data_IF_720541284917
#
_entry.id   IF_720541284917
#
_cell.length_a   1.000
_cell.length_b   1.000
_cell.length_c   1.000
_cell.angle_alpha   90.00
_cell.angle_beta   90.00
_cell.angle_gamma   90.00
#
_symmetry.space_group_name_H-M   'P 1'
#
loop_
_entity.id
_entity.type
_entity.pdbx_description
1 polymer ?
#
# COMPACT_ATOMS: atom_id res chain seq x y z
N UNK A 1 -52.05 -31.04 -67.75
CA UNK A 1 -52.46 -30.73 -66.30
C UNK A 1 -51.95 -30.37 -65.78
N UNK A 2 -52.27 -28.71 -65.19
CA UNK A 2 -51.66 -27.62 -64.33
C UNK A 2 -51.74 -27.80 -63.20
N UNK A 3 -50.69 -27.90 -62.04
CA UNK A 3 -50.96 -27.72 -60.90
C UNK A 3 -50.24 -26.55 -60.15
N UNK A 4 -50.89 -25.13 -60.21
CA UNK A 4 -50.46 -24.15 -59.54
C UNK A 4 -49.81 -24.51 -58.14
N UNK A 5 -48.91 -24.03 -58.00
CA UNK A 5 -48.21 -23.44 -56.89
C UNK A 5 -48.70 -22.32 -55.92
N UNK A 6 -49.77 -22.12 -55.09
CA UNK A 6 -49.89 -20.99 -54.51
C UNK A 6 -48.41 -20.16 -53.07
N UNK A 7 -48.56 -18.87 -53.93
CA UNK A 7 -47.57 -18.18 -53.13
C UNK A 7 -48.20 -17.81 -51.54
N UNK A 8 -47.19 -18.64 -50.89
CA UNK A 8 -47.51 -18.10 -49.11
C UNK A 8 -47.54 -16.53 -49.09
N UNK A 9 -48.73 -15.90 -48.10
CA UNK A 9 -48.54 -14.20 -48.22
C UNK A 9 -47.56 -14.18 -46.85
N UNK A 10 -47.89 -12.89 -46.78
CA UNK A 10 -46.51 -12.19 -45.99
C UNK A 10 -46.82 -12.53 -44.42
N UNK A 11 -46.20 -12.80 -43.65
CA UNK A 11 -46.76 -12.90 -42.08
C UNK A 11 -46.55 -11.55 -41.25
N UNK A 12 -47.71 -11.28 -41.17
CA UNK A 12 -47.85 -10.19 -40.11
C UNK A 12 -46.28 -9.83 -38.84
N UNK A 13 -45.84 -8.93 -38.96
CA UNK A 13 -44.78 -8.58 -37.78
C UNK A 13 -45.40 -8.29 -36.51
N UNK A 14 -45.65 -9.14 -35.66
CA UNK A 14 -46.45 -8.57 -34.86
C UNK A 14 -45.33 -7.62 -33.86
N UNK A 15 -45.56 -6.63 -33.67
CA UNK A 15 -45.45 -5.09 -32.85
C UNK A 15 -45.27 -6.07 -30.60
N UNK A 16 -44.03 -6.22 -31.26
CA UNK A 16 -43.82 -6.36 -29.53
C UNK A 16 -43.87 -5.13 -28.52
N UNK A 17 -44.09 -5.75 -27.30
CA UNK A 17 -45.11 -4.24 -26.94
C UNK A 17 -43.55 -3.89 -26.28
N UNK A 18 -43.97 -2.52 -26.09
CA UNK A 18 -43.15 -1.28 -25.79
C UNK A 18 -42.16 -2.11 -24.17
N UNK A 19 -41.35 -2.07 -23.77
CA UNK A 19 -40.70 -2.69 -22.83
C UNK A 19 -40.99 -1.42 -21.91
N UNK A 20 -41.62 -1.53 -20.95
CA UNK A 20 -41.83 -0.74 -20.00
C UNK A 20 -40.40 0.09 -19.25
N UNK A 21 -39.77 1.06 -19.20
CA UNK A 21 -38.87 1.65 -18.78
C UNK A 21 -38.93 1.20 -17.50
N UNK A 22 -38.43 0.44 -16.37
CA UNK A 22 -38.21 -0.09 -14.81
C UNK A 22 -37.68 1.43 -14.37
N UNK A 23 -38.37 2.27 -13.24
CA UNK A 23 -37.85 3.27 -12.59
C UNK A 23 -36.50 3.14 -12.24
N UNK A 24 -35.60 4.08 -12.81
CA UNK A 24 -34.23 4.20 -12.24
C UNK A 24 -34.35 4.72 -10.58
N UNK A 25 -34.27 3.34 -9.91
CA UNK A 25 -33.94 3.02 -8.70
C UNK A 25 -33.18 4.34 -7.89
N UNK A 26 -33.39 5.04 -7.44
CA UNK A 26 -32.68 6.13 -6.67
C UNK A 26 -31.43 5.22 -5.68
N UNK A 27 -30.55 5.40 -6.02
CA UNK A 27 -29.13 4.53 -5.24
C UNK A 27 -28.26 5.65 -4.36
N UNK A 28 -28.99 6.71 -4.55
CA UNK A 28 -27.94 7.75 -3.34
C UNK A 28 -28.47 7.29 -1.95
N UNK A 29 -29.73 7.06 -1.49
CA UNK A 29 -30.41 7.14 -0.13
C UNK A 29 -29.64 5.86 0.60
N UNK A 30 -29.96 4.73 -0.30
CA UNK A 30 -29.20 3.59 0.42
C UNK A 30 -27.73 3.66 0.49
N UNK A 31 -26.81 3.73 -0.37
CA UNK A 31 -25.31 4.45 0.17
C UNK A 31 -25.36 4.99 1.14
N UNK A 32 -25.41 5.74 1.57
CA UNK A 32 -25.31 6.71 2.64
C UNK A 32 -25.62 5.94 4.18
N UNK A 33 -26.56 5.07 3.98
CA UNK A 33 -27.24 4.25 5.29
C UNK A 33 -26.45 3.07 5.27
N UNK A 34 -25.86 2.98 4.15
CA UNK A 34 -24.87 1.57 4.28
C UNK A 34 -23.59 1.83 5.14
N UNK A 35 -22.89 3.25 4.29
CA UNK A 35 -21.86 3.53 4.29
C UNK A 35 -21.57 3.99 6.20
N UNK A 36 -22.64 4.67 6.87
CA UNK A 36 -22.84 5.25 7.87
C UNK A 36 -22.91 3.98 9.28
N UNK A 37 -23.40 2.69 8.81
CA UNK A 37 -24.10 1.68 9.42
C UNK A 37 -22.50 0.68 9.15
N UNK A 38 -21.69 0.33 8.18
CA UNK A 38 -20.39 -0.07 8.25
C UNK A 38 -19.50 1.04 9.04
N UNK A 39 -19.29 2.57 9.17
CA UNK A 39 -18.38 2.84 10.07
C UNK A 39 -18.67 2.90 11.23
N UNK A 40 -19.81 2.63 11.76
CA UNK A 40 -20.71 2.07 13.17
C UNK A 40 -20.14 0.84 13.59
N UNK A 41 -20.15 -0.14 12.61
CA UNK A 41 -19.90 -1.53 13.20
C UNK A 41 -18.22 -1.19 13.12
N UNK A 42 -17.31 -0.35 12.40
CA UNK A 42 -16.09 -0.41 12.26
C UNK A 42 -15.59 0.07 13.56
N UNK A 43 -16.43 1.12 14.26
CA UNK A 43 -16.28 1.80 15.69
C UNK A 43 -16.55 0.25 16.44
N UNK A 44 -17.66 -0.16 16.97
CA UNK A 44 -17.59 -1.13 17.55
C UNK A 44 -16.79 -2.19 17.49
N UNK A 45 -16.09 -2.66 16.80
CA UNK A 45 -14.96 -3.47 16.63
C UNK A 45 -13.65 -3.17 16.92
N UNK A 46 -13.68 -1.44 16.93
CA UNK A 46 -12.29 -0.71 17.33
C UNK A 46 -12.61 -0.98 18.93
N UNK A 47 -14.24 -0.94 19.22
CA UNK A 47 -14.32 -0.52 20.89
C UNK A 47 -14.26 -1.77 21.57
N UNK A 48 -14.67 -2.95 20.89
CA UNK A 48 -14.23 -4.45 21.18
C UNK A 48 -12.83 -4.91 21.68
N UNK A 49 -12.00 -4.80 20.72
CA UNK A 49 -10.47 -4.42 20.12
C UNK A 49 -9.51 -3.93 22.05
N UNK A 50 -10.11 -3.00 21.65
CA UNK A 50 -9.44 -1.62 22.87
C UNK A 50 -10.16 -2.49 24.00
N UNK A 51 -11.67 -3.02 24.40
CA UNK A 51 -11.93 -3.38 25.42
C UNK A 51 -11.49 -4.73 26.09
N UNK A 52 -11.22 -6.24 25.27
CA UNK A 52 -10.21 -7.13 25.31
C UNK A 52 -8.90 -6.53 25.94
N UNK A 53 -8.55 -5.46 24.65
CA UNK A 53 -7.18 -5.17 25.23
C UNK A 53 -7.05 -4.80 26.73
N UNK A 54 -7.83 -3.89 27.00
CA UNK A 54 -7.70 -3.53 28.32
C UNK A 54 -8.09 -4.50 29.30
N UNK A 55 -9.08 -5.08 29.36
CA UNK A 55 -9.56 -6.32 30.24
C UNK A 55 -8.20 -7.32 30.42
N UNK A 56 -7.61 -7.89 29.18
CA UNK A 56 -6.42 -8.70 28.99
C UNK A 56 -5.36 -8.11 30.18
N UNK A 57 -5.00 -6.52 29.90
CA UNK A 57 -3.78 -6.10 31.03
C UNK A 57 -4.21 -5.39 31.74
N UNK A 58 -5.21 -5.64 32.41
CA UNK A 58 -5.65 -5.24 34.18
C UNK A 58 -5.32 -6.67 34.65
N UNK A 59 -5.48 -7.41 34.31
CA UNK A 59 -4.97 -8.99 34.97
C UNK A 59 -3.94 -9.05 35.28
N UNK A 60 -3.40 -8.54 34.16
CA UNK A 60 -1.23 -8.44 34.23
C UNK A 60 -1.08 -7.56 35.20
N UNK A 61 -1.69 -6.67 35.31
CA UNK A 61 -1.11 -4.92 36.70
C UNK A 61 -1.48 -5.80 38.64
N UNK A 62 -2.70 -6.55 38.22
CA UNK A 62 -3.02 -6.73 39.58
C UNK A 62 -1.73 -8.40 40.17
N UNK A 63 -1.96 -9.22 39.42
CA UNK A 63 -0.98 -9.81 39.28
C UNK A 63 0.83 -9.32 39.81
N UNK A 64 0.87 -8.46 38.75
CA UNK A 64 2.17 -7.86 39.03
C UNK A 64 2.39 -6.98 40.29
N UNK A 65 1.20 -6.27 41.13
CA UNK A 65 1.60 -5.92 42.17
C UNK A 65 1.94 -6.43 43.55
N UNK A 66 1.60 -8.02 43.18
CA UNK A 66 1.45 -8.39 44.59
C UNK A 66 3.11 -8.86 44.51
N UNK A 67 3.68 -8.92 43.43
CA UNK A 67 5.18 -9.33 43.43
C UNK A 67 5.91 -8.01 43.70
N UNK A 68 5.65 -6.84 43.50
CA UNK A 68 6.07 -5.56 43.77
C UNK A 68 6.44 -5.12 45.29
N UNK A 69 5.35 -5.94 45.98
CA UNK A 69 5.50 -5.36 47.52
C UNK A 69 6.80 -6.37 47.92
N UNK A 70 7.13 -7.48 47.32
CA UNK A 70 7.54 -8.55 47.75
C UNK A 70 9.35 -7.92 47.06
N UNK A 71 9.49 -7.13 46.11
CA UNK A 71 10.68 -6.35 45.78
C UNK A 71 10.57 -4.91 46.18
N UNK A 72 9.80 -4.30 47.05
CA UNK A 72 10.11 -3.03 48.27
C UNK A 72 10.48 -3.75 48.79
N UNK A 73 10.46 -4.91 49.61
CA UNK A 73 10.87 -5.58 51.38
C UNK A 73 12.27 -5.91 50.82
N UNK A 74 12.39 -6.29 49.98
CA UNK A 74 13.89 -6.56 49.55
C UNK A 74 15.24 -5.58 48.95
N UNK A 75 14.99 -4.38 49.16
CA UNK A 75 15.72 -3.09 49.04
C UNK A 75 15.67 -2.82 47.81
N UNK A 76 15.03 -3.73 46.42
CA UNK A 76 15.47 -3.48 45.11
C UNK A 76 14.20 -2.30 44.61
N UNK A 77 14.91 -1.65 44.19
CA UNK A 77 13.91 -0.21 43.31
C UNK A 77 13.33 -1.08 42.32
N UNK A 78 12.12 -0.49 42.64
CA UNK A 78 10.36 -1.03 41.76
C UNK A 78 11.03 -1.64 40.40
N UNK A 79 11.40 -2.57 40.37
CA UNK A 79 11.23 -3.71 39.06
C UNK A 79 9.96 -2.94 37.78
N UNK A 80 10.83 -1.98 36.85
CA UNK A 80 9.43 -1.60 36.09
C UNK A 80 8.75 -2.87 35.75
N UNK A 81 7.86 -2.90 35.62
CA UNK A 81 6.49 -4.42 35.74
C UNK A 81 6.87 -3.79 33.54
N UNK A 82 7.53 -5.17 33.26
CA UNK A 82 7.23 -5.82 32.00
C UNK A 82 6.47 -6.06 31.46
N UNK A 83 5.22 -5.51 31.93
CA UNK A 83 4.20 -5.99 31.55
C UNK A 83 3.68 -5.23 29.87
N UNK A 84 2.72 -6.03 29.39
CA UNK A 84 2.21 -5.04 27.96
C UNK A 84 1.54 -4.23 28.51
N UNK A 85 1.47 -2.79 27.60
CA UNK A 85 0.81 -1.76 28.15
C UNK A 85 -0.73 -1.59 28.00
N UNK A 86 -0.88 -1.03 28.83
CA UNK A 86 -2.54 -0.38 29.17
C UNK A 86 -2.75 0.83 28.05
N UNK A 87 -4.54 0.29 27.62
CA UNK A 87 -4.26 1.56 26.63
C UNK A 87 -4.41 3.14 27.04
N UNK A 88 -4.50 2.83 28.39
CA UNK A 88 -4.36 4.61 29.21
C UNK A 88 -2.66 4.67 28.97
N UNK A 89 -1.73 3.75 29.14
CA UNK A 89 -0.27 4.01 29.40
C UNK A 89 0.22 4.71 27.44
N UNK A 90 -0.88 3.66 26.75
CA UNK A 90 -0.16 4.01 25.13
C UNK A 90 -0.56 5.46 24.42
N UNK A 91 -1.80 5.73 25.61
CA UNK A 91 -2.64 7.25 24.91
C UNK A 91 -1.47 8.10 25.41
N UNK A 92 -0.70 8.21 26.84
CA UNK A 92 -0.05 9.16 27.23
C UNK A 92 1.05 8.89 26.79
N UNK A 93 1.44 7.77 26.37
CA UNK A 93 3.26 8.10 25.37
C UNK A 93 2.96 8.77 23.84
N UNK A 94 1.54 8.20 23.48
CA UNK A 94 1.36 8.42 22.13
C UNK A 94 1.34 10.57 22.46
N UNK A 95 0.75 10.96 23.22
CA UNK A 95 0.68 12.44 23.15
C UNK A 95 1.66 13.33 23.94
N UNK A 96 2.81 12.24 24.75
CA UNK A 96 4.45 12.57 25.19
C UNK A 96 4.85 12.53 23.58
N UNK A 97 5.16 11.48 23.16
CA UNK A 97 5.67 11.32 21.90
C UNK A 97 5.56 12.86 20.18
N UNK A 98 3.73 12.84 20.13
CA UNK A 98 3.52 13.94 19.52
C UNK A 98 3.23 15.21 19.99
N UNK A 99 3.55 15.47 21.49
CA UNK A 99 3.61 17.01 21.76
C UNK A 99 5.30 17.56 21.39
N UNK A 100 6.01 17.00 20.76
CA UNK A 100 7.50 16.91 20.38
C UNK A 100 7.93 16.56 19.67
N UNK A 101 7.34 16.13 18.23
CA UNK A 101 7.66 15.06 17.24
C UNK A 101 9.15 15.37 17.05
N UNK A 102 9.76 16.81 17.07
CA UNK A 102 11.19 16.82 16.30
C UNK A 102 11.82 17.29 16.91
N UNK A 103 12.44 16.82 18.37
CA UNK A 103 13.15 17.49 19.15
C UNK A 103 14.73 16.67 18.74
N UNK A 104 15.64 16.71 18.96
CA UNK A 104 16.91 16.38 18.52
C UNK A 104 17.74 16.32 19.47
N UNK A 105 17.98 15.47 20.80
CA UNK A 105 18.91 15.16 21.62
C UNK A 105 20.40 14.27 21.13
N UNK A 106 20.55 13.95 20.35
CA UNK A 106 21.64 13.28 19.84
C UNK A 106 21.10 12.21 18.84
N UNK A 107 22.30 11.34 18.06
CA UNK A 107 22.72 10.69 17.11
C UNK A 107 21.29 9.00 17.67
N UNK A 108 20.78 8.80 18.55
CA UNK A 108 19.59 7.93 18.77
C UNK A 108 18.38 8.62 19.73
N UNK A 109 18.28 9.68 19.85
CA UNK A 109 17.55 10.43 20.73
C UNK A 109 17.34 11.29 19.75
N UNK A 110 16.20 11.20 18.54
CA UNK A 110 15.05 11.83 17.42
C UNK A 110 13.95 11.86 17.68
N UNK A 111 12.96 12.87 18.26
CA UNK A 111 11.47 12.66 17.95
C UNK A 111 11.40 11.99 16.20
N UNK A 112 10.15 11.48 16.61
CA UNK A 112 9.14 10.86 15.79
C UNK A 112 8.91 11.32 14.37
N UNK A 113 8.57 12.51 14.22
CA UNK A 113 8.64 12.90 12.86
C UNK A 113 9.87 13.04 12.50
N UNK A 114 11.31 13.66 13.18
CA UNK A 114 12.37 13.83 11.99
C UNK A 114 12.59 11.94 11.53
N UNK A 115 12.15 11.04 12.14
CA UNK A 115 12.05 9.62 11.98
C UNK A 115 11.61 9.07 11.07
N UNK A 116 9.96 9.56 10.84
CA UNK A 116 9.02 9.25 9.80
C UNK A 116 9.49 10.19 8.46
N UNK A 117 10.35 11.47 9.09
CA UNK A 117 10.85 12.47 8.11
C UNK A 117 11.79 11.26 6.82
N UNK A 118 12.80 11.21 8.02
CA UNK A 118 13.67 10.37 7.03
C UNK A 118 13.21 8.95 5.99
N UNK A 119 12.96 8.45 6.84
CA UNK A 119 11.60 6.92 6.41
C UNK A 119 11.04 7.50 5.10
N UNK A 120 10.27 8.24 5.04
CA UNK A 120 9.70 8.62 4.09
C UNK A 120 10.64 9.27 2.79
N UNK A 121 11.62 10.32 3.14
CA UNK A 121 12.38 10.13 1.93
C UNK A 121 13.24 9.43 1.31
N UNK A 122 13.57 8.35 1.86
CA UNK A 122 13.73 7.43 1.32
C UNK A 122 13.24 6.72 0.70
N UNK A 123 11.64 6.25 0.84
CA UNK A 123 10.84 5.85 0.45
C UNK A 123 10.30 6.77 -1.41
N UNK A 124 10.26 7.68 -0.37
CA UNK A 124 9.90 8.53 -1.82
C UNK A 124 11.02 8.74 -3.03
N UNK A 125 12.51 8.62 -2.97
CA UNK A 125 13.29 8.37 -3.25
C UNK A 125 13.81 6.83 -4.48
N UNK A 126 13.54 5.86 -3.21
CA UNK A 126 13.54 4.63 -4.01
C UNK A 126 12.36 4.21 -4.79
N UNK A 127 11.35 4.66 -4.50
CA UNK A 127 10.01 4.82 -5.11
C UNK A 127 10.06 5.22 -6.67
N UNK A 128 10.57 6.69 -6.34
CA UNK A 128 10.73 7.60 -7.88
C UNK A 128 11.61 6.85 -8.76
N UNK A 129 12.98 6.44 -8.08
CA UNK A 129 13.58 6.11 -9.00
C UNK A 129 12.91 4.20 -9.70
N UNK A 130 12.24 4.20 -8.74
CA UNK A 130 11.49 2.71 -9.31
C UNK A 130 10.75 3.03 -10.40
N UNK A 131 9.61 4.21 -10.60
CA UNK A 131 8.92 4.51 -11.61
C UNK A 131 9.35 4.71 -12.25
N UNK A 132 10.53 5.25 -12.56
CA UNK A 132 11.27 6.29 -13.91
C UNK A 132 11.96 5.45 -14.68
N UNK A 133 12.12 3.85 -14.02
CA UNK A 133 12.68 2.95 -14.55
C UNK A 133 11.40 2.15 -15.19
N UNK A 134 10.82 1.67 -13.99
CA UNK A 134 9.74 0.44 -14.18
C UNK A 134 8.40 1.21 -15.20
N UNK A 135 7.97 2.00 -15.21
CA UNK A 135 7.36 2.34 -15.85
C UNK A 135 7.72 2.30 -17.66
N UNK A 136 8.94 2.91 -17.82
CA UNK A 136 8.93 3.05 -19.15
C UNK A 136 9.78 1.76 -20.11
N UNK A 137 9.89 1.26 -18.89
CA UNK A 137 10.88 -0.62 -19.16
C UNK A 137 8.97 -1.65 -19.41
N UNK A 138 8.16 -1.33 -18.60
CA UNK A 138 7.24 -2.42 -18.39
C UNK A 138 6.44 -1.72 -19.85
N UNK A 139 6.53 -0.49 -20.22
CA UNK A 139 5.68 0.21 -21.52
C UNK A 139 6.03 -1.06 -22.54
N UNK A 140 7.19 -0.95 -22.74
CA UNK A 140 8.19 -1.71 -24.03
C UNK A 140 7.52 -2.71 -23.45
N UNK A 141 7.88 -3.72 -22.84
CA UNK A 141 7.72 -5.24 -22.40
C UNK A 141 5.84 -5.42 -23.44
N UNK A 142 5.05 -4.53 -22.53
CA UNK A 142 3.77 -4.40 -22.97
C UNK A 142 3.50 -4.32 -24.39
N UNK A 143 4.38 -3.84 -25.16
CA UNK A 143 4.00 -3.62 -26.13
C UNK A 143 4.18 -4.92 -27.24
N UNK A 144 5.59 -5.37 -26.99
CA UNK A 144 6.09 -6.62 -27.28
C UNK A 144 5.89 -7.71 -27.01
N UNK A 145 4.81 -8.24 -27.28
CA UNK A 145 5.10 -10.50 -27.16
C UNK A 145 6.33 -10.86 -27.16
N UNK A 146 6.91 -10.50 -28.39
CA UNK A 146 8.67 -11.31 -27.27
C UNK A 146 9.28 -10.60 -26.53
N UNK A 147 9.55 -9.22 -26.22
CA UNK A 147 10.56 -8.75 -25.45
C UNK A 147 9.93 -9.01 -24.05
N UNK A 148 7.99 -9.31 -23.98
CA UNK A 148 8.03 -10.07 -22.65
C UNK A 148 8.57 -11.09 -22.57
N UNK A 149 7.99 -12.15 -23.91
CA UNK A 149 8.48 -13.43 -23.46
C UNK A 149 9.83 -13.53 -23.18
N UNK A 150 11.05 -13.08 -23.66
CA UNK A 150 12.56 -13.10 -23.31
C UNK A 150 12.83 -12.45 -21.78
N UNK A 151 12.04 -11.59 -21.52
CA UNK A 151 12.41 -11.00 -20.17
C UNK A 151 11.63 -12.18 -18.45
N UNK A 152 10.32 -12.51 -19.21
CA UNK A 152 9.10 -13.16 -18.32
C UNK A 152 10.46 -14.24 -17.26
N UNK A 153 11.33 -14.89 -18.01
CA UNK A 153 12.41 -15.92 -17.11
C UNK A 153 12.57 -15.16 -15.98
N UNK A 154 13.64 -14.24 -16.43
CA UNK A 154 14.25 -13.08 -15.40
C UNK A 154 13.16 -12.63 -14.48
N UNK A 155 12.47 -12.22 -14.62
CA UNK A 155 11.21 -11.49 -14.04
C UNK A 155 10.57 -12.67 -12.54
N UNK A 156 10.37 -13.83 -13.10
CA UNK A 156 9.79 -14.87 -12.30
C UNK A 156 10.66 -15.36 -11.37
N UNK A 157 12.22 -15.21 -11.51
CA UNK A 157 13.31 -15.20 -10.69
C UNK A 157 13.57 -14.47 -10.08
N UNK A 158 14.01 -13.38 -10.37
CA UNK A 158 13.86 -11.74 -9.11
C UNK A 158 13.05 -11.75 -8.49
N UNK A 159 11.79 -11.98 -8.94
CA UNK A 159 10.43 -11.17 -8.44
C UNK A 159 10.41 -11.70 -6.90
N UNK A 160 10.79 -12.63 -6.63
CA UNK A 160 10.41 -13.95 -5.36
C UNK A 160 11.59 -13.01 -4.28
N UNK A 161 12.43 -12.82 -4.77
CA UNK A 161 13.85 -12.63 -3.64
C UNK A 161 13.14 -11.75 -3.20
N UNK A 162 13.46 -12.18 -2.07
CA UNK A 162 13.04 -11.31 -0.40
C UNK A 162 14.14 -10.14 -0.12
N UNK A 163 13.29 -8.80 -0.21
CA UNK A 163 14.42 -7.42 -0.47
C UNK A 163 14.94 -7.52 0.66
N UNK A 164 14.91 -8.09 1.49
CA UNK A 164 15.90 -8.01 2.79
C UNK A 164 16.79 -9.21 2.46
N UNK A 165 16.89 -9.78 1.71
CA UNK A 165 18.44 -10.29 1.09
C UNK A 165 18.73 -9.67 0.29
N UNK A 166 18.78 -8.68 -0.34
CA UNK A 166 19.17 -7.84 -0.93
C UNK A 166 20.07 -6.78 -0.27
N UNK A 167 19.65 -6.21 1.23
CA UNK A 167 20.61 -5.58 1.97
C UNK A 167 22.11 -5.40 2.47
N UNK A 168 22.21 -7.51 2.86
CA UNK A 168 24.12 -7.30 2.62
C UNK A 168 24.84 -7.21 1.63
N UNK A 169 23.99 -7.10 0.44
CA UNK A 169 24.87 -7.22 -0.70
C UNK A 169 24.82 -6.12 -1.24
N UNK A 170 23.70 -5.15 -0.78
CA UNK A 170 23.70 -3.63 -0.97
C UNK A 170 24.59 -2.96 -0.05
N UNK A 171 24.68 -3.30 1.51
CA UNK A 171 26.09 -3.01 2.26
C UNK A 171 27.59 -2.94 1.99
N UNK A 172 27.76 -3.68 1.60
CA UNK A 172 29.01 -4.55 1.13
C UNK A 172 29.03 -3.73 0.14
N UNK A 173 28.40 -3.81 -0.55
CA UNK A 173 28.78 -2.73 -2.34
C UNK A 173 28.90 -1.27 -2.40
N UNK A 174 27.72 -0.83 -1.50
CA UNK A 174 27.11 0.68 -1.59
C UNK A 174 28.02 1.62 -0.75
N UNK A 175 28.04 0.80 0.60
CA UNK A 175 29.13 1.00 1.79
C UNK A 175 28.26 2.40 2.70
N UNK A 176 27.26 2.66 2.24
CA UNK A 176 26.26 3.38 2.50
C UNK A 176 25.05 3.33 3.37
N UNK A 177 24.60 3.03 4.97
CA UNK A 177 23.23 2.96 4.85
C UNK A 177 22.30 3.33 4.25
N UNK A 178 21.80 4.61 4.04
CA UNK A 178 20.87 5.61 3.58
C UNK A 178 20.73 5.00 2.17
N UNK A 179 21.94 4.97 1.33
CA UNK A 179 21.94 4.62 -0.17
C UNK A 179 21.18 3.07 -0.12
N UNK A 180 22.06 2.06 0.61
CA UNK A 180 21.17 0.81 0.41
C UNK A 180 20.24 0.61 0.86
N UNK A 181 19.23 1.14 1.79
CA UNK A 181 18.15 1.71 1.96
C UNK A 181 16.88 2.03 0.95
N UNK A 182 17.73 3.21 0.31
CA UNK A 182 16.86 3.27 -0.70
C UNK A 182 17.23 2.50 -2.03
N UNK A 183 18.11 1.56 -2.49
CA UNK A 183 18.45 0.79 -3.25
C UNK A 183 17.40 -0.53 -3.41
N UNK A 184 17.05 -0.83 -1.68
CA UNK A 184 16.38 -1.89 -1.53
C UNK A 184 15.06 -1.86 -1.98
N UNK A 185 14.55 -0.19 -1.74
CA UNK A 185 13.23 -0.32 -1.83
C UNK A 185 13.12 0.23 -3.43
N UNK A 186 13.92 0.48 -4.09
CA UNK A 186 14.34 0.54 -5.31
C UNK A 186 13.73 -0.97 -6.31
N UNK A 187 14.61 -1.64 -5.74
CA UNK A 187 14.52 -2.99 -5.95
C UNK A 187 13.09 -4.10 -6.00
N UNK A 188 12.47 -3.61 -4.59
CA UNK A 188 11.48 -4.26 -4.83
C UNK A 188 10.17 -3.25 -5.20
N UNK A 189 10.19 -2.40 -5.29
CA UNK A 189 9.15 -1.43 -6.47
C UNK A 189 9.09 -1.29 -7.62
N UNK A 190 10.17 -2.12 -8.12
CA UNK A 190 10.28 -2.35 -9.55
C UNK A 190 9.60 -2.78 -10.24
N UNK A 191 9.03 -4.46 -9.62
CA UNK A 191 7.99 -5.30 -9.84
C UNK A 191 7.12 -5.31 -10.39
N UNK A 192 6.22 -4.59 -9.23
CA UNK A 192 5.19 -4.63 -9.05
C UNK A 192 4.72 -3.19 -10.39
N UNK A 193 5.18 -2.01 -10.24
CA UNK A 193 5.15 -1.28 -11.12
C UNK A 193 5.38 -1.75 -13.13
N UNK A 194 6.44 -2.67 -13.11
CA UNK A 194 7.20 -3.25 -14.57
C UNK A 194 5.61 -3.91 -14.91
N UNK A 195 5.25 -5.16 -14.18
CA UNK A 195 4.43 -5.81 -14.30
C UNK A 195 3.02 -5.43 -14.51
N UNK A 196 2.59 -4.22 -14.18
CA UNK A 196 0.93 -3.75 -14.19
C UNK A 196 1.16 -2.95 -15.35
N UNK A 197 2.16 -1.88 -15.31
CA UNK A 197 2.15 -1.27 -16.63
C UNK A 197 2.40 -2.58 -17.87
N UNK A 198 3.65 -3.34 -18.14
CA UNK A 198 3.26 -4.21 -18.84
C UNK A 198 2.04 -4.98 -19.26
N UNK A 199 1.17 -5.54 -18.24
CA UNK A 199 -0.16 -5.72 -18.53
C UNK A 199 -1.08 -4.80 -18.71
N UNK A 200 -1.09 -3.48 -18.30
CA UNK A 200 -1.90 -2.39 -18.93
C UNK A 200 -1.82 -1.98 -20.46
N UNK A 201 -0.83 -2.16 -20.73
CA UNK A 201 -0.22 -1.97 -22.00
C UNK A 201 -0.19 -2.52 -22.92
N UNK A 202 -0.31 -3.85 -22.13
CA UNK A 202 -0.54 -5.83 -23.57
C UNK A 202 -2.07 -5.49 -23.30
N UNK A 203 -2.79 -4.73 -22.65
CA UNK A 203 -4.41 -4.61 -22.65
C UNK A 203 -5.47 -3.75 -23.25
N UNK A 204 -4.93 -2.89 -23.60
CA UNK A 204 -5.40 -2.07 -24.33
C UNK A 204 -6.14 -2.39 -25.25
N UNK A 205 -7.36 -1.83 -25.37
CA UNK A 205 -8.75 -2.60 -26.28
C UNK A 205 -7.96 -1.95 -27.36
N UNK A 206 -8.51 -3.28 -28.30
CA UNK A 206 -8.13 -3.55 -30.14
C UNK A 206 -8.83 -2.01 -30.91
N UNK A 207 -9.87 -2.14 -30.45
CA UNK A 207 -10.76 -1.01 -30.97
C UNK A 207 -10.43 0.31 -31.49
N UNK A 208 -9.76 0.89 -29.67
CA UNK A 208 -8.51 2.06 -29.59
C UNK A 208 -7.46 2.40 -30.50
N UNK A 209 -6.94 1.26 -30.91
CA UNK A 209 -5.41 0.56 -31.34
C UNK A 209 -5.77 0.71 -32.78
N UNK A 210 -7.28 0.31 -33.47
CA UNK A 210 -7.29 -0.19 -34.85
C UNK A 210 -7.97 1.60 -35.50
N UNK A 211 -8.38 2.40 -34.74
CA UNK A 211 -8.65 3.65 -34.92
C UNK A 211 -7.58 4.27 -34.81
N UNK A 212 -6.80 4.33 -34.33
CA UNK A 212 -5.64 5.00 -33.93
C UNK A 212 -5.00 4.84 -35.52
N UNK A 213 -4.73 3.62 -35.95
CA UNK A 213 -4.06 2.93 -37.07
C UNK A 213 -4.66 3.41 -38.65
N UNK A 214 -6.04 3.64 -38.22
CA UNK A 214 -7.13 3.97 -39.11
C UNK A 214 -6.88 5.87 -39.82
N UNK A 215 -6.86 6.34 -38.18
CA UNK A 215 -6.24 7.74 -38.72
C UNK A 215 -4.88 8.29 -39.00
N UNK A 216 -3.58 7.23 -39.10
CA UNK A 216 -2.60 7.04 -39.56
C UNK A 216 -1.41 7.75 -38.33
N UNK A 217 -2.14 7.47 -37.06
CA UNK A 217 -1.55 8.04 -36.29
C UNK A 217 0.34 7.46 -36.12
N UNK A 218 1.27 8.33 -35.44
CA UNK A 218 2.33 8.29 -35.82
C UNK A 218 2.84 7.24 -34.07
N UNK A 219 3.45 6.12 -34.34
CA UNK A 219 3.89 5.42 -33.00
C UNK A 219 4.16 5.99 -31.77
N UNK A 220 4.65 7.45 -32.15
CA UNK A 220 4.80 7.94 -30.48
C UNK A 220 3.91 8.12 -29.90
N UNK A 221 2.89 9.19 -31.09
CA UNK A 221 1.39 9.73 -30.75
C UNK A 221 0.83 8.64 -30.12
N UNK A 222 0.65 7.61 -30.86
CA UNK A 222 -0.40 6.64 -30.11
C UNK A 222 0.00 6.25 -29.11
N UNK A 223 1.41 6.04 -28.77
CA UNK A 223 2.17 5.77 -27.35
C UNK A 223 1.15 6.58 -26.37
N UNK A 224 1.60 7.83 -26.39
CA UNK A 224 1.40 9.14 -25.17
C UNK A 224 -0.01 9.28 -24.80
N UNK A 225 -1.04 9.26 -26.46
CA UNK A 225 -2.52 9.86 -26.59
C UNK A 225 -3.42 8.99 -26.16
N UNK A 226 -2.79 8.03 -26.75
CA UNK A 226 -4.46 6.26 -26.48
C UNK A 226 -3.27 5.53 -26.15
N UNK A 227 -2.24 4.56 -25.60
CA UNK A 227 -2.20 3.43 -24.76
C UNK A 227 -1.54 4.13 -23.54
N UNK A 228 -0.73 5.20 -23.18
CA UNK A 228 -0.75 5.67 -21.96
C UNK A 228 -1.68 5.78 -20.94
N UNK A 229 -3.27 6.76 -21.62
CA UNK A 229 -4.11 7.34 -20.79
C UNK A 229 -4.94 5.86 -20.79
N UNK A 230 -4.91 4.81 -21.31
CA UNK A 230 -5.76 3.46 -21.68
C UNK A 230 -4.69 2.85 -20.46
N UNK A 231 -3.87 2.72 -20.48
CA UNK A 231 -2.88 1.91 -19.51
C UNK A 231 -2.93 2.37 -17.76
N UNK A 232 -2.95 4.15 -17.97
CA UNK A 232 -2.67 4.73 -17.01
C UNK A 232 -3.57 4.16 -15.07
N UNK A 233 -4.64 3.35 -15.56
CA UNK A 233 -5.71 3.06 -14.17
C UNK A 233 -4.84 1.89 -13.79
N UNK A 234 -3.94 0.62 -14.42
CA UNK A 234 -3.37 -0.27 -14.20
C UNK A 234 -2.02 0.08 -13.98
N UNK A 235 -1.31 0.88 -14.27
CA UNK A 235 -0.04 2.05 -13.87
C UNK A 235 -0.44 2.33 -12.32
N UNK A 236 -1.33 2.84 -12.43
CA UNK A 236 -1.55 3.56 -10.78
C UNK A 236 -1.75 2.54 -9.96
N UNK A 237 -2.53 0.96 -10.37
CA UNK A 237 -2.63 -0.24 -9.43
C UNK A 237 -1.09 -0.58 -9.14
N UNK A 238 -0.16 -0.72 -10.12
CA UNK A 238 1.08 -0.95 -9.78
C UNK A 238 1.85 0.03 -8.87
N UNK A 239 1.68 0.77 -9.11
CA UNK A 239 2.38 1.80 -8.21
C UNK A 239 1.70 2.05 -7.02
N UNK A 240 0.38 1.83 -6.44
CA UNK A 240 -0.08 1.83 -5.36
C UNK A 240 0.13 0.76 -4.52
N UNK A 241 -0.02 -1.02 -5.28
CA UNK A 241 0.71 -2.08 -4.93
C UNK A 241 2.67 -1.81 -4.12
N UNK A 242 3.31 -0.95 -5.08
CA UNK A 242 4.72 -0.88 -4.77
C UNK A 242 4.61 0.16 -3.66
N UNK A 243 4.31 0.97 -4.08
CA UNK A 243 4.22 2.18 -2.15
C UNK A 243 3.88 1.94 -1.10
N UNK A 244 3.13 0.53 -0.78
CA UNK A 244 2.54 -0.34 -0.21
C UNK A 244 4.08 -1.52 0.76
N UNK A 245 4.66 -2.12 -0.75
CA UNK A 245 5.79 -2.58 -0.22
C UNK A 245 6.97 -2.10 0.03
N UNK A 246 7.32 -0.96 -0.60
CA UNK A 246 8.74 0.27 -0.42
C UNK A 246 8.16 0.57 1.09
N UNK A 247 7.19 0.88 1.62
CA UNK A 247 6.86 1.38 2.78
C UNK A 247 7.53 0.19 4.11
N UNK A 248 6.68 -0.96 3.94
CA UNK A 248 7.17 -2.15 4.35
C UNK A 248 8.35 -2.46 4.45
N UNK A 249 9.36 -2.24 3.63
CA UNK A 249 10.68 -3.03 3.29
C UNK A 249 11.55 -1.57 3.70
N UNK A 250 11.28 -0.14 3.71
CA UNK A 250 12.04 0.98 4.75
C UNK A 250 11.72 0.62 6.14
N UNK A 251 11.29 -0.14 6.77
CA UNK A 251 11.02 -0.15 8.52
C UNK A 251 11.83 -1.60 8.74
N UNK A 252 11.65 -2.52 7.99
CA UNK A 252 12.42 -3.82 8.04
C UNK A 252 14.18 -2.82 7.98
N UNK A 253 14.59 -2.85 6.74
CA UNK A 253 16.00 -2.47 6.64
C UNK A 253 16.21 -1.21 7.20
N UNK A 254 15.58 -0.33 7.79
CA UNK A 254 16.03 0.67 8.69
C UNK A 254 16.50 -0.08 10.43
N UNK A 255 15.54 -1.20 10.63
CA UNK A 255 16.03 -1.76 11.50
C UNK A 255 17.47 -3.31 11.93
N UNK A 256 17.47 -3.20 10.55
CA UNK A 256 19.19 -4.10 10.36
C UNK A 256 19.96 -3.31 10.36
N UNK A 257 19.78 -2.19 9.48
CA UNK A 257 21.42 -1.42 9.54
C UNK A 257 21.32 -0.14 10.33
N UNK A 258 20.62 0.20 10.94
CA UNK A 258 20.93 1.63 12.16
C UNK A 258 20.42 2.53 11.56
N UNK A 259 20.93 3.85 12.05
CA UNK A 259 20.48 4.92 11.36
C UNK A 259 19.66 5.71 12.30
N UNK A 260 19.06 6.88 11.00
CA UNK A 260 17.78 7.39 11.67
C UNK A 260 17.05 7.13 10.59
N UNK A 261 15.31 6.59 11.30
CA UNK A 261 14.27 6.61 10.39
C UNK A 261 13.49 5.25 11.46
N UNK A 262 12.18 5.48 11.04
CA UNK A 262 11.13 4.60 12.08
C UNK A 262 11.60 3.25 12.33
N UNK A 263 11.91 3.07 11.59
CA UNK A 263 12.43 1.30 11.61
C UNK A 263 13.50 1.36 12.51
N UNK A 264 14.67 1.89 12.65
CA UNK A 264 15.53 2.50 13.45
C UNK A 264 15.07 2.61 15.13
N UNK A 265 13.71 3.36 14.77
CA UNK A 265 13.40 4.31 16.42
C UNK A 265 12.93 2.77 17.11
N UNK A 266 11.97 1.69 16.40
CA UNK A 266 11.46 0.47 16.65
C UNK A 266 12.77 -0.21 17.74
N UNK A 267 13.39 -0.49 16.81
CA UNK A 267 14.92 -1.15 17.05
C UNK A 267 15.79 -0.62 18.47
N UNK A 268 15.90 0.65 18.32
CA UNK A 268 16.02 1.53 19.64
C UNK A 268 15.07 0.82 20.93
N UNK A 269 14.57 1.34 20.89
CA UNK A 269 13.23 1.33 21.65
C UNK A 269 12.98 -0.24 22.26
N UNK A 270 13.13 -0.94 21.32
CA UNK A 270 13.08 -2.69 21.69
C UNK A 270 14.58 -2.96 22.85
N UNK A 271 15.40 -2.50 22.10
CA UNK A 271 16.79 -2.56 22.86
C UNK A 271 16.69 -1.92 24.09
N UNK A 272 16.10 -0.63 24.47
CA UNK A 272 15.75 0.22 25.73
C UNK A 272 14.83 -0.93 26.33
N UNK A 273 14.09 -1.87 26.22
CA UNK A 273 12.73 -2.36 26.94
C UNK A 273 11.91 -1.25 26.90
N UNK A 274 11.57 -0.80 26.25
CA UNK A 274 10.12 0.20 26.18
C UNK A 274 9.29 -0.54 25.23
N UNK A 275 8.78 -1.64 25.88
CA UNK A 275 7.10 -2.13 24.97
C UNK A 275 6.38 -0.79 24.64
N UNK A 276 6.29 0.21 25.48
CA UNK A 276 5.02 0.96 24.87
C UNK A 276 5.59 1.86 24.09
N UNK A 277 7.00 2.21 23.74
CA UNK A 277 7.19 2.99 22.53
C UNK A 277 7.31 2.29 21.22
N UNK A 278 7.61 1.10 21.29
CA UNK A 278 7.63 -0.18 20.63
C UNK A 278 6.16 -0.39 19.96
N UNK A 279 5.37 -0.18 20.78
CA UNK A 279 4.03 -0.51 19.75
C UNK A 279 3.60 0.77 19.58
N UNK A 280 3.54 2.23 20.36
CA UNK A 280 3.58 3.27 19.63
C UNK A 280 3.98 3.81 18.09
N UNK A 281 5.44 3.23 18.06
CA UNK A 281 5.92 3.24 16.42
C UNK A 281 5.20 2.07 15.38
N UNK A 282 4.76 1.05 16.23
CA UNK A 282 4.11 0.25 15.12
C UNK A 282 2.37 0.69 14.76
N UNK A 283 2.42 1.34 15.85
CA UNK A 283 0.79 1.48 15.25
C UNK A 283 0.99 3.03 14.66
N UNK A 284 2.01 4.07 14.32
CA UNK A 284 1.83 5.05 14.06
C UNK A 284 3.01 4.34 12.43
N UNK A 285 4.13 3.75 12.44
CA UNK A 285 4.11 2.70 10.99
C UNK A 285 2.45 2.79 10.28
N UNK A 286 1.97 1.98 10.79
CA UNK A 286 0.12 1.30 10.58
C UNK A 286 -0.34 3.09 9.84
N UNK A 287 -0.24 3.28 10.78
CA UNK A 287 -1.04 4.95 10.54
C UNK A 287 -0.82 5.82 9.03
N UNK A 288 0.52 5.58 9.25
CA UNK A 288 1.03 6.39 8.02
C UNK A 288 1.46 5.25 6.78
N UNK A 289 1.45 4.35 6.72
CA UNK A 289 0.70 3.36 5.56
C UNK A 289 -0.75 3.72 4.95
N UNK A 290 -1.46 3.98 6.43
CA UNK A 290 -3.18 3.99 5.94
C UNK A 290 -2.89 5.16 5.19
N UNK A 291 -1.95 6.13 5.13
CA UNK A 291 -2.22 7.63 4.85
C UNK A 291 -1.88 7.60 3.66
N UNK A 292 -0.71 6.55 3.21
CA UNK A 292 0.23 6.56 1.78
C UNK A 292 -0.66 6.05 0.76
N UNK A 293 -1.57 5.18 1.68
CA UNK A 293 -2.62 4.19 0.51
C UNK A 293 -3.43 5.13 0.28
N UNK A 294 -3.93 5.70 1.44
CA UNK A 294 -5.14 6.68 0.91
C UNK A 294 -4.94 7.65 -0.37
N UNK A 295 -3.81 8.43 0.01
CA UNK A 295 -3.10 9.21 -1.13
C UNK A 295 -3.07 8.60 -2.40
N UNK A 296 -2.69 7.34 -2.75
CA UNK A 296 -3.22 6.80 -3.83
C UNK A 296 -3.83 6.56 -4.12
N UNK A 297 -4.91 5.81 -3.27
CA UNK A 297 -6.24 5.36 -3.89
C UNK A 297 -7.24 6.80 -4.19
N UNK A 298 -6.71 8.29 -3.52
CA UNK A 298 -7.32 8.77 -4.86
C UNK A 298 -6.60 9.82 -6.16
N UNK A 299 -5.41 9.42 -5.98
CA UNK A 299 -4.45 9.32 -7.55
C UNK A 299 -4.86 8.83 -8.66
N UNK A 300 -5.33 7.42 -7.94
CA UNK A 300 -5.85 6.34 -8.70
C UNK A 300 -6.94 6.54 -9.34
N UNK A 301 -8.29 7.16 -8.53
CA UNK A 301 -9.77 7.48 -8.72
C UNK A 301 -9.66 9.07 -10.33
N UNK A 302 -8.46 9.92 -10.15
CA UNK A 302 -8.30 11.11 -11.27
C UNK A 302 -7.97 10.67 -11.91
N UNK A 303 -7.47 9.26 -12.24
CA UNK A 303 -6.61 8.64 -13.59
C UNK A 303 -7.46 7.55 -13.90
N UNK A 304 -8.73 7.03 -13.08
CA UNK A 304 -9.93 5.88 -13.68
C UNK A 304 -11.14 6.48 -14.29
N UNK A 305 -11.43 6.64 -15.62
CA UNK A 305 -12.29 6.99 -16.35
C UNK A 305 -13.42 6.06 -16.00
N UNK A 306 -14.93 6.53 -14.94
CA UNK A 306 -15.70 5.66 -14.98
C UNK A 306 -16.40 5.59 -16.30
N UNK A 307 -16.39 4.53 -16.94
CA UNK A 307 -17.40 4.25 -18.47
C UNK A 307 -18.69 4.10 -17.98
#
# INVERSE_FOLDING_TARGET
>A
MSLRAGTPLPRRIRSTPEAASAPVRKRSATFKSEAVRAGVLSLLFLLLLLGIWHVATLQKEQAAGANDEYAKLMGKGSVKTTGFPTPAQMGATALKQLSDPFYDKGPNDKGVGIQLGFSLARVGLGFALAALIAIPLGFVIGMSPLIYRALDPFIQVLKPISPLAWMPLALYTIKDSSISGIFVIFICSVWPMLINTAFGVANVRREWLNVAKTLEVNAVRKAFLVILPAAAPTIMTGMRISMGIAWLVIVAAEMLVGGTGIGYFVWNEWNNLSLTNVIFAVLTIGVVGMLLDLVFGRLQKLVTYVD
#
